data_IF_747729827325
#
_entry.id   IF_747729827325
#
_cell.length_a   1.000
_cell.length_b   1.000
_cell.length_c   1.000
_cell.angle_alpha   90.00
_cell.angle_beta   90.00
_cell.angle_gamma   90.00
#
_symmetry.space_group_name_H-M   'P 1'
#
loop_
_entity.id
_entity.type
_entity.pdbx_description
1 polymer ?
#
# COMPACT_ATOMS: atom_id res chain seq x y z
N UNK A 1 27.44 18.64 10.83
CA UNK A 1 26.11 18.28 10.02
C UNK A 1 25.35 16.88 10.14
N UNK A 2 24.15 17.38 11.30
CA UNK A 2 23.30 16.20 11.14
C UNK A 2 22.60 15.82 9.67
N UNK A 3 22.80 14.66 8.96
CA UNK A 3 22.43 14.20 7.70
C UNK A 3 20.63 14.20 8.19
N UNK A 4 20.44 15.13 8.43
CA UNK A 4 18.64 15.32 7.98
C UNK A 4 18.36 13.73 7.62
N UNK A 5 17.70 13.29 8.38
CA UNK A 5 17.06 11.27 7.71
C UNK A 5 16.08 12.17 6.81
N UNK A 6 16.69 11.76 5.19
CA UNK A 6 14.88 11.70 4.50
C UNK A 6 13.98 10.34 4.60
N UNK A 7 13.13 11.14 5.41
CA UNK A 7 11.94 10.63 5.17
C UNK A 7 11.21 9.70 4.51
N UNK A 8 10.43 8.71 3.95
CA UNK A 8 9.83 8.03 2.92
C UNK A 8 8.02 7.70 3.79
N UNK A 9 6.80 8.24 3.03
CA UNK A 9 5.41 7.56 3.32
C UNK A 9 5.16 7.78 2.06
N UNK A 10 4.15 6.46 2.39
CA UNK A 10 3.35 6.25 0.87
C UNK A 10 1.53 7.17 1.11
N UNK A 11 1.56 7.09 -0.52
CA UNK A 11 -0.25 7.77 -0.45
C UNK A 11 -0.45 6.87 -1.53
N UNK A 12 -1.88 6.61 -1.46
CA UNK A 12 -2.73 5.74 -2.46
C UNK A 12 -3.52 7.04 -2.60
N UNK A 13 -3.87 7.13 -4.42
CA UNK A 13 -5.10 7.47 -4.60
C UNK A 13 -6.00 6.58 -4.91
N UNK A 14 -7.34 6.63 -4.54
CA UNK A 14 -8.15 5.70 -4.05
C UNK A 14 -9.32 5.51 -5.23
N UNK A 15 -9.53 4.40 -5.84
CA UNK A 15 -10.80 4.11 -6.47
C UNK A 15 -11.97 5.19 -6.61
N UNK A 16 -12.12 5.88 -5.33
CA UNK A 16 -13.33 7.36 -5.81
C UNK A 16 -12.60 8.81 -5.91
N UNK A 17 -11.49 8.59 -5.92
CA UNK A 17 -11.03 9.99 -6.53
C UNK A 17 -10.27 9.71 -8.08
N UNK A 18 -10.06 8.84 -8.17
CA UNK A 18 -10.28 8.59 -10.01
C UNK A 18 -11.47 8.51 -10.66
N UNK A 19 -12.93 7.84 -9.84
CA UNK A 19 -13.92 7.86 -10.40
C UNK A 19 -14.87 9.09 -10.40
N UNK A 20 -14.13 9.62 -9.04
CA UNK A 20 -15.00 11.37 -9.40
C UNK A 20 -14.10 12.76 -9.84
N UNK A 21 -12.71 11.94 -10.59
CA UNK A 21 -12.19 13.01 -11.41
C UNK A 21 -11.21 14.21 -10.63
N UNK A 22 -10.57 13.45 -9.39
CA UNK A 22 -10.27 14.48 -8.64
C UNK A 22 -8.69 14.51 -8.65
N UNK A 23 -8.47 13.59 -9.04
CA UNK A 23 -6.75 13.01 -9.72
C UNK A 23 -6.11 13.94 -9.76
N UNK A 24 -6.29 15.05 -10.62
CA UNK A 24 -5.92 16.52 -10.96
C UNK A 24 -5.50 17.10 -9.72
N UNK A 25 -6.73 17.49 -9.03
CA UNK A 25 -6.61 18.14 -7.56
C UNK A 25 -5.39 17.92 -6.80
N UNK A 26 -5.79 16.46 -6.45
CA UNK A 26 -4.73 15.67 -5.24
C UNK A 26 -2.96 15.70 -5.82
N UNK A 27 -2.86 15.91 -7.10
CA UNK A 27 -1.65 15.59 -7.24
C UNK A 27 -1.10 17.25 -7.06
N UNK A 28 -2.06 17.93 -7.42
CA UNK A 28 -1.96 19.70 -7.52
C UNK A 28 -1.49 19.78 -6.01
N UNK A 29 -1.90 19.33 -5.21
CA UNK A 29 -1.86 19.62 -3.41
C UNK A 29 -0.79 18.78 -3.11
N UNK A 30 -0.32 17.82 -3.90
CA UNK A 30 0.42 16.64 -3.00
C UNK A 30 2.01 17.33 -4.07
N UNK A 31 2.24 17.81 -4.86
CA UNK A 31 3.15 18.41 -5.38
C UNK A 31 4.36 18.46 -5.00
N UNK A 32 5.42 18.27 -5.70
CA UNK A 32 6.72 18.64 -4.74
C UNK A 32 7.03 20.15 -4.43
N UNK A 33 6.44 20.99 -5.46
CA UNK A 33 6.64 22.48 -4.63
C UNK A 33 5.90 23.01 -3.62
N UNK A 34 4.32 22.12 -3.03
CA UNK A 34 4.15 22.42 -2.22
C UNK A 34 3.99 21.07 -1.00
N UNK A 35 4.61 20.48 -1.19
CA UNK A 35 5.08 19.67 -0.08
C UNK A 35 6.58 19.53 0.68
N UNK A 36 7.36 20.48 -0.46
CA UNK A 36 8.96 20.21 -0.14
C UNK A 36 9.22 18.70 -0.92
N UNK A 37 9.01 17.33 -0.60
CA UNK A 37 9.01 16.41 -1.04
C UNK A 37 8.86 15.71 -2.20
N UNK A 38 9.75 15.01 -2.64
CA UNK A 38 10.03 14.66 -4.13
C UNK A 38 9.49 13.21 -4.42
N UNK A 39 8.98 12.95 -5.53
CA UNK A 39 8.39 11.64 -5.87
C UNK A 39 9.78 10.76 -5.83
N UNK A 40 9.50 9.94 -5.07
CA UNK A 40 10.70 8.52 -4.95
C UNK A 40 10.02 7.51 -5.84
N UNK A 41 8.92 7.31 -6.19
CA UNK A 41 8.06 6.52 -7.38
C UNK A 41 7.05 6.44 -7.38
N UNK A 42 6.20 6.17 -8.38
CA UNK A 42 4.96 6.19 -8.74
C UNK A 42 4.59 5.11 -9.84
N UNK A 43 3.23 4.58 -9.26
CA UNK A 43 2.66 3.23 -10.17
C UNK A 43 1.54 3.07 -10.48
N UNK A 44 0.60 2.41 -10.93
CA UNK A 44 -0.72 2.58 -11.15
C UNK A 44 -1.00 0.67 -10.73
N UNK A 45 -2.00 0.13 -9.50
CA UNK A 45 -1.63 -0.69 -9.68
C UNK A 45 -3.51 -1.39 -9.29
N UNK A 46 -3.70 -2.64 -9.83
CA UNK A 46 -4.83 -3.34 -9.88
C UNK A 46 -4.48 -3.95 -8.12
N UNK A 47 -5.64 -3.59 -7.54
CA UNK A 47 -5.37 -4.00 -6.32
C UNK A 47 -6.14 -5.32 -6.00
N UNK A 48 -5.29 -6.62 -5.83
CA UNK A 48 -6.08 -7.95 -5.47
C UNK A 48 -6.52 -7.65 -4.14
N UNK A 49 -7.16 -8.41 -4.27
CA UNK A 49 -7.67 -9.02 -2.53
C UNK A 49 -6.69 -9.10 -1.72
N UNK A 50 -5.82 -9.99 -1.97
CA UNK A 50 -4.79 -10.21 -0.94
C UNK A 50 -3.76 -8.71 -0.57
N UNK A 51 -3.59 -8.17 -1.63
CA UNK A 51 -2.44 -7.10 -1.27
C UNK A 51 -4.27 -5.99 -0.11
N UNK A 52 -4.78 -5.99 -0.39
CA UNK A 52 -5.70 -5.22 0.29
C UNK A 52 -5.75 -5.71 1.81
N UNK A 53 -6.40 -7.12 2.09
CA UNK A 53 -6.01 -7.79 3.23
C UNK A 53 -4.77 -7.78 3.89
N UNK A 54 -3.17 -7.50 3.40
CA UNK A 54 -2.05 -7.22 4.00
C UNK A 54 -2.10 -5.72 4.20
N UNK A 55 -2.50 -4.76 3.51
CA UNK A 55 -2.39 -3.23 3.83
C UNK A 55 -3.47 -3.34 5.28
N UNK A 56 -4.33 -3.67 5.06
CA UNK A 56 -5.62 -3.30 6.16
C UNK A 56 -5.30 -4.15 7.06
N UNK A 57 -4.60 -5.08 7.45
CA UNK A 57 -4.30 -6.17 8.67
C UNK A 57 -4.34 -6.02 9.43
N UNK A 58 -4.61 -4.79 10.10
CA UNK A 58 -4.58 -4.41 11.75
C UNK A 58 -6.24 -4.10 11.58
N UNK A 59 -7.00 -4.30 10.38
CA UNK A 59 -8.47 -3.46 10.53
C UNK A 59 -9.34 -5.00 10.69
N UNK A 60 -8.63 -6.01 10.49
CA UNK A 60 -9.34 -7.31 11.01
C UNK A 60 -9.95 -7.90 11.30
N UNK A 61 -11.73 -8.10 11.18
CA UNK A 61 -12.43 -8.30 12.57
C UNK A 61 -13.48 -7.06 12.78
N UNK A 62 -13.35 -5.80 12.13
CA UNK A 62 -13.87 -4.89 12.48
C UNK A 62 -15.05 -4.62 11.42
N UNK A 63 -15.98 -4.75 12.03
CA UNK A 63 -17.30 -4.81 11.09
C UNK A 63 -17.44 -3.89 9.72
N UNK A 64 -16.30 -2.88 9.48
CA UNK A 64 -16.71 -2.10 8.24
C UNK A 64 -15.27 -2.69 7.54
N UNK A 65 -14.46 -3.89 7.90
CA UNK A 65 -13.28 -4.54 7.26
C UNK A 65 -13.82 -5.01 5.73
N UNK A 66 -14.57 -5.87 5.71
CA UNK A 66 -14.62 -6.18 4.18
C UNK A 66 -15.63 -4.93 3.09
N UNK A 67 -16.25 -4.10 3.57
CA UNK A 67 -16.56 -2.42 3.33
C UNK A 67 -15.36 -2.08 2.39
N UNK A 68 -14.69 -1.95 3.58
CA UNK A 68 -12.98 -1.41 3.38
C UNK A 68 -12.30 -2.25 2.35
N UNK A 69 -12.03 -3.10 2.18
CA UNK A 69 -11.27 -4.18 0.81
C UNK A 69 -12.14 -3.97 0.11
N UNK A 70 -13.08 -4.00 -0.13
CA UNK A 70 -13.98 -3.71 -1.49
C UNK A 70 -13.80 -2.20 -1.86
N UNK A 71 -13.88 -1.45 -1.31
CA UNK A 71 -13.34 0.25 -1.60
C UNK A 71 -12.39 0.23 -2.38
N UNK A 72 -10.96 -0.66 -1.59
CA UNK A 72 -9.76 -0.32 -2.32
C UNK A 72 -9.62 -1.23 -3.52
N UNK A 73 -10.11 -2.27 -3.51
CA UNK A 73 -9.92 -2.77 -4.89
C UNK A 73 -11.25 -2.35 -5.75
N UNK A 74 -12.10 -1.61 -5.79
CA UNK A 74 -12.74 -0.73 -6.09
C UNK A 74 -13.97 -1.17 -6.99
N UNK A 75 -14.47 -2.77 -5.99
CA UNK A 75 -15.63 -3.35 -6.65
C UNK A 75 -16.74 -2.57 -6.07
N UNK A 76 -16.66 -1.96 -5.01
CA UNK A 76 -17.90 -1.10 -4.60
C UNK A 76 -17.74 0.19 -6.00
N UNK A 77 -16.95 0.54 -6.68
CA UNK A 77 -17.12 1.42 -7.17
C UNK A 77 -17.41 2.02 -9.08
N UNK A 78 -17.17 0.72 -9.26
CA UNK A 78 -16.65 0.36 -11.06
C UNK A 78 -17.87 -1.79 -10.63
N UNK A 79 -18.45 -1.59 -11.47
CA UNK A 79 -19.31 -3.09 -12.31
C UNK A 79 -18.21 -4.10 -13.20
N UNK A 80 -18.27 -5.04 -12.68
CA UNK A 80 -17.46 -6.59 -13.89
C UNK A 80 -17.14 -6.31 -15.04
N UNK A 81 -18.39 -5.12 -16.10
CA UNK A 81 -18.06 -5.10 -16.98
C UNK A 81 -17.32 -4.04 -17.04
N UNK A 82 -16.55 -3.17 -16.03
CA UNK A 82 -15.68 -2.08 -15.65
C UNK A 82 -14.75 -2.18 -15.31
N UNK A 83 -14.38 -3.65 -14.43
CA UNK A 83 -13.34 -4.18 -13.88
C UNK A 83 -12.11 -4.47 -14.22
N UNK A 84 -11.53 -3.40 -15.50
CA UNK A 84 -10.21 -2.55 -16.07
C UNK A 84 -10.00 -1.40 -15.42
N UNK A 85 -11.82 -0.31 -15.21
CA UNK A 85 -10.85 0.62 -14.22
C UNK A 85 -10.63 0.82 -13.02
N UNK A 86 -11.14 -0.95 -11.86
CA UNK A 86 -10.64 -0.83 -10.58
C UNK A 86 -9.10 -0.39 -10.63
N UNK A 87 -8.72 0.52 -9.53
CA UNK A 87 -7.25 0.78 -10.02
C UNK A 87 -6.59 1.83 -8.56
N UNK A 88 -5.87 2.17 -8.78
CA UNK A 88 -5.43 2.59 -7.01
C UNK A 88 -3.98 3.50 -8.20
N UNK A 89 -3.41 4.47 -7.63
CA UNK A 89 -1.90 5.17 -8.07
C UNK A 89 -1.35 4.98 -6.03
N UNK A 90 -0.39 4.19 -6.36
CA UNK A 90 0.36 4.38 -5.50
C UNK A 90 1.50 5.43 -5.95
N UNK A 91 2.22 5.99 -4.60
CA UNK A 91 3.04 6.52 -4.25
C UNK A 91 3.89 7.10 -3.70
N UNK A 92 5.46 6.73 -3.85
CA UNK A 92 6.24 6.66 -2.76
C UNK A 92 6.63 8.57 -2.85
N UNK A 93 6.86 9.08 -1.71
CA UNK A 93 7.08 10.28 -1.66
C UNK A 93 8.59 10.38 -0.32
N UNK A 94 9.58 11.17 -0.72
CA UNK A 94 10.58 11.45 0.00
C UNK A 94 11.10 12.40 0.47
N UNK A 95 11.08 12.67 1.76
CA UNK A 95 11.96 14.72 2.05
C UNK A 95 11.65 14.90 3.32
N UNK A 96 12.51 15.63 3.96
CA UNK A 96 11.97 16.24 5.19
C UNK A 96 10.76 16.11 5.60
N UNK A 97 10.67 15.99 7.02
CA UNK A 97 8.82 16.29 6.98
C UNK A 97 7.78 15.76 6.20
N UNK A 98 8.07 14.48 5.53
CA UNK A 98 7.38 14.00 4.23
C UNK A 98 5.88 13.90 4.95
N UNK A 99 6.44 12.83 6.32
CA UNK A 99 5.05 11.65 6.72
C UNK A 99 3.81 13.09 7.00
N UNK A 100 4.39 13.57 8.06
CA UNK A 100 3.74 14.85 8.44
C UNK A 100 3.33 16.03 7.96
N UNK A 101 4.12 16.56 6.56
CA UNK A 101 3.40 17.12 5.28
C UNK A 101 2.07 16.52 4.76
N UNK A 102 2.89 15.44 4.09
CA UNK A 102 1.06 14.57 3.33
C UNK A 102 0.29 14.35 3.86
N UNK A 103 -0.02 13.88 5.48
CA UNK A 103 -0.79 13.76 6.22
C UNK A 103 -1.57 14.96 6.52
N UNK A 104 -1.03 16.29 6.84
CA UNK A 104 -1.28 17.68 6.85
C UNK A 104 -2.21 17.88 5.85
N UNK A 105 -1.64 17.44 4.71
CA UNK A 105 -2.17 18.20 3.05
C UNK A 105 -3.89 17.33 3.28
N UNK A 106 -3.50 15.69 3.47
CA UNK A 106 -5.23 14.82 3.18
C UNK A 106 -5.90 15.04 4.47
N UNK A 107 -5.79 15.52 5.55
CA UNK A 107 -6.78 16.03 6.91
C UNK A 107 -6.99 15.13 7.00
N UNK A 108 -8.04 15.16 8.39
CA UNK A 108 -8.69 13.86 8.96
C UNK A 108 -9.59 13.24 8.27
N UNK A 109 -8.92 11.12 8.63
CA UNK A 109 -9.55 10.96 7.97
C UNK A 109 -11.07 10.61 7.79
N UNK A 110 -12.15 11.34 8.72
CA UNK A 110 -13.22 11.65 8.12
C UNK A 110 -13.38 12.73 7.34
N UNK A 111 -14.37 12.28 6.47
CA UNK A 111 -14.54 13.01 5.67
C UNK A 111 -14.99 14.53 6.00
N UNK A 112 -16.27 14.11 6.93
CA UNK A 112 -17.03 15.44 7.92
C UNK A 112 -15.99 16.08 8.81
N UNK A 113 -15.75 15.38 9.58
CA UNK A 113 -14.22 15.72 10.32
C UNK A 113 -13.37 16.67 9.48
N UNK A 114 -13.01 16.42 8.27
CA UNK A 114 -12.07 17.01 7.35
C UNK A 114 -12.35 18.30 7.38
N UNK A 115 -13.83 18.82 6.93
CA UNK A 115 -14.70 20.04 6.36
C UNK A 115 -14.67 20.72 7.63
N UNK A 116 -15.08 20.11 8.74
CA UNK A 116 -14.96 21.02 9.06
C UNK A 116 -13.66 21.34 10.14
N UNK A 117 -12.62 20.55 10.26
CA UNK A 117 -11.80 20.85 11.16
C UNK A 117 -10.57 21.63 10.33
N UNK A 118 -10.74 20.97 8.69
CA UNK A 118 -9.70 21.65 8.06
C UNK A 118 -10.15 21.59 6.51
N UNK A 119 -10.98 22.77 6.29
CA UNK A 119 -11.84 22.81 4.84
C UNK A 119 -10.40 23.22 3.98
N UNK A 120 -11.02 22.44 2.90
CA UNK A 120 -9.92 22.40 1.44
C UNK A 120 -8.67 21.59 1.78
N UNK A 121 -8.55 20.45 2.81
CA UNK A 121 -7.68 19.40 2.86
C UNK A 121 -8.21 18.27 1.85
N UNK A 122 -7.79 17.62 1.23
CA UNK A 122 -8.38 16.67 0.17
C UNK A 122 -9.23 15.82 0.92
N UNK A 123 -9.28 15.36 1.85
CA UNK A 123 -10.32 14.52 2.56
C UNK A 123 -11.36 15.22 2.83
N UNK A 124 -11.76 16.53 2.96
CA UNK A 124 -12.87 17.36 2.73
C UNK A 124 -13.64 17.00 1.46
N UNK A 125 -13.25 16.45 0.31
CA UNK A 125 -14.03 16.38 -0.59
C UNK A 125 -14.84 14.46 -1.22
N UNK A 126 -14.39 14.47 0.57
CA UNK A 126 -14.59 13.21 0.64
C UNK A 126 -16.25 12.60 0.75
N UNK A 127 -16.98 11.43 1.13
CA UNK A 127 -17.96 10.99 1.32
C UNK A 127 -17.82 9.83 2.80
N UNK A 128 -19.65 10.01 3.53
CA UNK A 128 -19.36 9.15 4.18
C UNK A 128 -20.69 8.23 4.23
N UNK A 129 -20.34 7.27 3.66
CA UNK A 129 -21.64 5.88 2.78
C UNK A 129 -21.89 5.26 4.58
N UNK A 130 -23.33 5.39 4.90
CA UNK A 130 -23.71 4.50 5.99
C UNK A 130 -23.81 2.67 5.07
N UNK A 131 -23.11 2.11 5.80
CA UNK A 131 -23.24 0.25 5.71
C UNK A 131 -24.17 -0.52 6.32
N UNK A 132 -25.14 -1.01 5.94
CA UNK A 132 -26.58 -1.39 6.00
C UNK A 132 -26.26 -3.11 6.01
N UNK A 133 -27.01 -3.40 7.15
CA UNK A 133 -27.09 -5.31 7.36
C UNK A 133 -27.95 -5.51 6.40
N UNK A 134 -28.65 -6.38 5.87
CA UNK A 134 -29.83 -6.98 5.48
C UNK A 134 -30.70 -6.41 5.68
N UNK A 135 -31.03 -6.22 7.14
CA UNK A 135 -32.80 -6.00 7.43
C UNK A 135 -32.64 -4.07 7.20
N UNK A 136 -31.41 -3.47 6.66
CA UNK A 136 -31.32 -2.18 6.28
C UNK A 136 -30.76 -1.13 7.11
N UNK A 137 -30.54 -2.07 8.44
CA UNK A 137 -30.36 -1.05 9.52
C UNK A 137 -28.71 -0.83 9.35
N UNK A 138 -27.95 0.66 10.24
CA UNK A 138 -27.01 1.01 9.73
C UNK A 138 -25.86 0.27 10.83
N UNK A 139 -25.06 -0.42 10.34
CA UNK A 139 -24.24 -0.90 11.12
C UNK A 139 -22.86 -0.39 11.46
N UNK A 140 -22.53 0.65 10.67
CA UNK A 140 -21.28 1.42 10.43
C UNK A 140 -20.93 2.54 9.31
N UNK A 141 -19.88 2.94 9.29
CA UNK A 141 -19.61 3.62 8.17
C UNK A 141 -18.50 3.48 7.37
N UNK A 142 -18.76 3.34 5.90
CA UNK A 142 -17.52 3.72 5.18
C UNK A 142 -16.96 5.37 4.72
N UNK A 143 -15.52 5.50 4.97
CA UNK A 143 -15.54 6.85 4.51
C UNK A 143 -14.45 7.00 3.21
N UNK A 144 -15.70 7.28 1.96
CA UNK A 144 -14.74 7.13 0.56
C UNK A 144 -14.23 8.84 0.82
N UNK A 145 -12.68 8.52 0.90
CA UNK A 145 -11.72 9.60 1.97
C UNK A 145 -11.04 10.19 0.99
N UNK A 146 -10.86 9.63 -0.80
CA UNK A 146 -9.88 9.61 -1.63
C UNK A 146 -8.68 9.38 -1.47
N UNK A 147 -7.97 9.77 -0.76
CA UNK A 147 -6.43 8.86 -0.70
C UNK A 147 -6.30 8.00 0.81
N UNK A 148 -5.02 7.18 1.14
CA UNK A 148 -4.66 6.68 2.10
C UNK A 148 -3.11 7.09 2.34
N UNK A 149 -2.63 7.69 3.50
CA UNK A 149 -1.63 8.10 3.46
C UNK A 149 -1.11 7.70 5.13
N UNK A 150 0.30 6.98 4.81
CA UNK A 150 1.16 6.11 5.70
C UNK A 150 0.89 7.29 7.27
N UNK A 151 0.48 6.57 8.56
CA UNK A 151 0.35 6.91 9.78
C UNK A 151 1.51 7.36 10.57
N UNK A 152 2.31 6.68 10.53
CA UNK A 152 3.96 6.63 11.26
C UNK A 152 5.02 5.99 10.08
N UNK A 153 6.10 6.34 10.88
CA UNK A 153 7.25 6.20 10.35
C UNK A 153 7.14 4.37 10.08
N UNK A 154 6.90 3.69 10.94
CA UNK A 154 7.01 1.94 10.82
C UNK A 154 5.54 1.76 9.69
N UNK A 155 4.85 2.15 9.99
CA UNK A 155 3.69 2.01 9.05
C UNK A 155 4.11 2.67 7.57
N UNK A 156 4.99 3.23 7.38
CA UNK A 156 5.21 3.94 5.81
C UNK A 156 6.37 2.85 5.09
N UNK A 157 7.60 2.44 6.14
CA UNK A 157 8.25 1.17 5.79
C UNK A 157 6.95 -0.16 5.54
N UNK A 158 6.52 -0.44 6.31
CA UNK A 158 5.74 -1.75 6.13
C UNK A 158 4.80 -1.62 4.74
N UNK A 159 4.10 -0.20 5.00
CA UNK A 159 3.14 -0.22 3.52
C UNK A 159 4.12 0.08 2.39
N UNK A 160 5.60 0.97 2.25
CA UNK A 160 6.11 1.22 0.97
C UNK A 160 6.57 -0.29 1.07
N UNK A 161 7.01 -1.71 1.71
CA UNK A 161 7.43 -2.43 0.85
C UNK A 161 6.57 -3.58 0.60
N UNK A 162 5.60 -3.42 1.29
CA UNK A 162 4.35 -4.30 0.70
C UNK A 162 4.03 -3.96 -0.93
N UNK A 163 3.93 -2.61 -1.13
CA UNK A 163 3.54 -1.72 -2.31
C UNK A 163 4.33 -1.82 -3.28
N UNK A 164 5.83 -1.77 -2.99
CA UNK A 164 6.80 -1.70 -3.60
C UNK A 164 7.85 -2.71 -3.60
N UNK A 165 8.41 -3.06 -5.15
CA UNK A 165 9.85 -3.93 -4.66
C UNK A 165 10.75 -2.88 -5.12
N UNK A 166 12.34 -3.38 -4.27
CA UNK A 166 13.33 -2.41 -4.60
C UNK A 166 13.75 -1.43 -5.68
N UNK A 167 13.28 -2.61 -7.10
CA UNK A 167 13.35 -1.93 -8.41
C UNK A 167 12.31 -1.14 -8.93
N UNK A 168 11.23 -0.80 -8.20
CA UNK A 168 10.51 0.12 -7.93
C UNK A 168 10.64 1.11 -8.24
N UNK A 169 12.01 1.79 -7.18
CA UNK A 169 12.29 2.83 -6.39
C UNK A 169 14.07 3.25 -6.83
N UNK A 170 14.25 4.14 -7.61
CA UNK A 170 15.98 4.30 -8.01
C UNK A 170 16.23 4.43 -6.44
N UNK A 171 17.66 3.63 -7.04
CA UNK A 171 18.62 2.91 -6.10
C UNK A 171 18.76 4.16 -5.23
N UNK A 172 19.22 5.27 -5.45
CA UNK A 172 19.75 6.61 -4.35
C UNK A 172 18.14 7.04 -3.34
N UNK A 173 16.99 6.64 -3.79
CA UNK A 173 16.57 7.34 -3.49
C UNK A 173 15.38 6.10 -2.31
N UNK A 174 16.13 5.03 -2.74
CA UNK A 174 15.78 4.67 -1.34
C UNK A 174 16.61 4.13 0.20
N UNK A 175 15.25 4.00 0.97
CA UNK A 175 15.06 4.42 2.72
C UNK A 175 15.31 3.44 2.94
N UNK A 176 15.17 2.11 3.12
CA UNK A 176 15.21 1.16 3.32
C UNK A 176 16.20 -0.04 3.14
N UNK A 177 17.04 -1.12 3.48
CA UNK A 177 17.60 -1.93 3.65
C UNK A 177 17.51 -3.14 2.16
N UNK A 178 18.48 -3.31 1.20
CA UNK A 178 18.04 -4.48 0.18
C UNK A 178 19.57 -4.91 0.35
N UNK A 179 19.27 -6.25 -0.27
CA UNK A 179 20.23 -7.31 -0.24
C UNK A 179 19.82 -8.14 -2.12
N UNK A 180 20.95 -8.55 -2.54
CA UNK A 180 20.93 -9.42 -3.22
C UNK A 180 20.67 -10.87 -3.32
N UNK A 181 19.56 -11.44 -3.91
CA UNK A 181 18.80 -12.76 -3.25
C UNK A 181 20.54 -13.67 -3.96
N UNK A 182 21.00 -14.50 -2.76
CA UNK A 182 21.75 -15.21 -3.57
C UNK A 182 21.79 -16.93 -3.92
N UNK A 183 20.51 -17.54 -3.52
CA UNK A 183 19.31 -18.55 -4.62
C UNK A 183 18.18 -18.19 -4.78
N UNK A 184 18.20 -19.68 -5.10
CA UNK A 184 16.56 -19.62 -5.79
C UNK A 184 15.45 -19.45 -5.03
N UNK A 185 14.23 -19.34 -5.10
CA UNK A 185 13.18 -19.60 -3.59
C UNK A 185 11.88 -19.89 -4.71
N UNK A 186 11.43 -21.02 -4.42
CA UNK A 186 9.92 -21.65 -4.95
C UNK A 186 9.50 -21.93 -3.71
N UNK A 187 7.95 -21.69 -4.25
CA UNK A 187 6.86 -21.32 -2.98
C UNK A 187 5.84 -22.49 -3.94
N UNK A 188 5.24 -23.45 -3.14
CA UNK A 188 4.46 -24.42 -3.19
C UNK A 188 3.54 -24.87 -2.06
N UNK A 189 2.17 -24.68 -1.95
CA UNK A 189 0.94 -25.50 -0.72
C UNK A 189 1.68 -24.70 0.90
N UNK A 190 1.61 -23.27 0.49
CA UNK A 190 2.70 -22.91 1.95
C UNK A 190 3.65 -22.76 2.63
N UNK A 191 4.73 -23.63 1.53
CA UNK A 191 5.83 -23.85 1.79
C UNK A 191 6.93 -23.19 1.00
N UNK A 192 8.21 -23.32 1.22
CA UNK A 192 9.52 -22.40 0.82
C UNK A 192 10.45 -23.66 0.12
N UNK A 193 10.87 -23.61 -0.98
CA UNK A 193 11.55 -24.25 -1.50
C UNK A 193 12.99 -24.05 -1.88
N UNK A 194 14.61 -24.56 -1.66
CA UNK A 194 15.20 -23.53 -2.79
C UNK A 194 15.58 -24.22 -3.97
N UNK A 195 15.24 -25.73 -4.02
CA UNK A 195 15.18 -26.37 -5.41
C UNK A 195 14.05 -26.08 -6.21
N UNK A 196 13.30 -26.44 -7.46
CA UNK A 196 12.75 -26.61 -8.08
C UNK A 196 11.79 -27.60 -7.80
N UNK A 197 10.67 -27.60 -7.39
CA UNK A 197 9.72 -28.92 -6.90
C UNK A 197 8.87 -28.94 -8.13
N UNK A 198 7.99 -29.95 -8.40
CA UNK A 198 7.14 -29.68 -9.58
C UNK A 198 5.88 -29.51 -8.84
N UNK A 199 5.19 -28.07 -9.99
CA UNK A 199 3.80 -27.45 -9.55
C UNK A 199 4.41 -26.14 -8.77
N UNK A 200 5.54 -26.00 -8.38
CA UNK A 200 5.98 -24.63 -7.10
C UNK A 200 6.21 -23.54 -8.25
N UNK A 201 6.02 -22.37 -7.87
CA UNK A 201 5.76 -21.06 -8.51
C UNK A 201 7.35 -20.95 -7.60
N UNK A 202 8.17 -20.16 -8.79
CA UNK A 202 9.04 -19.69 -8.69
C UNK A 202 9.00 -18.11 -8.27
N UNK A 203 9.70 -17.98 -6.84
CA UNK A 203 9.73 -16.43 -6.60
C UNK A 203 11.38 -14.97 -6.86
N UNK A 204 12.16 -16.31 -6.30
CA UNK A 204 13.39 -14.93 -6.85
C UNK A 204 14.48 -15.97 -7.40
N UNK A 205 15.46 -15.22 -8.02
CA UNK A 205 16.48 -15.59 -7.91
C UNK A 205 17.73 -15.45 -7.71
N UNK A 206 19.21 -15.79 -7.91
CA UNK A 206 20.53 -14.93 -7.54
C UNK A 206 20.76 -14.35 -8.41
N UNK A 207 20.94 -12.92 -7.71
CA UNK A 207 20.86 -11.48 -8.13
C UNK A 207 19.59 -10.40 -8.46
N UNK A 208 18.87 -11.30 -7.51
CA UNK A 208 17.37 -10.29 -7.62
C UNK A 208 18.04 -9.30 -6.42
N UNK A 209 16.88 -8.22 -6.97
CA UNK A 209 17.37 -6.94 -5.44
C UNK A 209 16.21 -7.03 -4.64
N UNK A 210 16.19 -7.51 -3.14
CA UNK A 210 15.13 -7.75 -2.46
C UNK A 210 15.29 -7.02 -1.20
N UNK A 211 13.90 -6.76 -0.44
CA UNK A 211 14.03 -6.36 0.53
C UNK A 211 14.91 -6.70 1.88
N UNK A 212 15.31 -6.46 2.31
CA UNK A 212 16.82 -7.18 2.99
C UNK A 212 15.94 -8.32 4.69
N UNK A 213 14.68 -7.62 5.04
CA UNK A 213 13.69 -7.98 6.07
C UNK A 213 12.70 -9.27 5.35
N UNK A 214 12.86 -8.95 3.88
CA UNK A 214 11.77 -10.12 3.20
C UNK A 214 12.85 -11.48 3.01
N UNK A 215 13.98 -11.26 2.54
CA UNK A 215 15.04 -12.13 2.64
C UNK A 215 15.27 -12.73 3.66
N UNK A 216 15.28 -12.38 4.87
CA UNK A 216 15.41 -12.71 6.07
C UNK A 216 14.59 -13.39 6.56
N UNK A 217 12.70 -12.98 6.23
CA UNK A 217 12.03 -14.37 6.29
C UNK A 217 11.86 -15.55 5.10
N UNK A 218 12.55 -15.06 4.23
CA UNK A 218 12.80 -16.55 3.48
C UNK A 218 13.47 -17.27 3.96
N UNK A 219 14.78 -16.82 4.31
CA UNK A 219 15.64 -17.77 5.13
C UNK A 219 15.66 -18.30 6.36
N UNK A 220 15.07 -17.97 6.47
CA UNK A 220 14.16 -18.29 8.24
C UNK A 220 13.03 -20.20 7.85
N UNK A 221 12.22 -19.13 7.10
CA UNK A 221 11.44 -20.08 6.77
C UNK A 221 11.96 -21.40 6.08
N UNK A 222 13.21 -21.20 4.85
CA UNK A 222 13.71 -22.13 4.09
C UNK A 222 14.88 -23.15 4.98
N UNK A 223 15.02 -22.75 6.16
CA UNK A 223 15.48 -23.46 7.47
C UNK A 223 14.66 -23.93 8.60
N UNK A 224 13.61 -23.88 8.51
CA UNK A 224 12.73 -23.91 9.55
C UNK A 224 12.55 -23.41 10.92
N UNK A 225 13.16 -22.21 11.06
CA UNK A 225 13.34 -21.13 11.93
C UNK A 225 12.40 -20.23 12.35
N UNK A 226 12.05 -20.01 13.71
CA UNK A 226 11.57 -18.55 13.94
C UNK A 226 11.32 -17.59 13.13
N UNK A 227 10.77 -17.34 12.06
CA UNK A 227 10.73 -15.72 11.44
C UNK A 227 9.82 -14.52 11.67
N UNK A 228 10.55 -13.32 11.77
CA UNK A 228 10.21 -11.76 12.42
C UNK A 228 8.49 -11.84 11.05
N UNK A 229 8.45 -12.80 10.31
CA UNK A 229 7.01 -12.08 9.62
C UNK A 229 6.53 -13.37 8.56
N UNK A 230 5.51 -13.05 8.20
CA UNK A 230 4.22 -13.93 7.14
C UNK A 230 5.01 -14.57 6.13
N UNK A 231 5.45 -15.51 5.86
CA UNK A 231 5.60 -15.71 4.67
C UNK A 231 5.10 -15.27 3.47
N UNK A 232 3.62 -15.79 3.79
CA UNK A 232 2.67 -15.46 2.78
C UNK A 232 2.43 -14.40 2.16
N UNK A 233 2.69 -13.32 3.37
CA UNK A 233 3.12 -11.45 2.64
C UNK A 233 4.11 -11.62 1.71
N UNK A 234 5.27 -12.43 2.22
CA UNK A 234 6.61 -11.95 1.51
C UNK A 234 6.20 -12.57 -0.18
N UNK A 235 5.29 -13.42 -0.15
CA UNK A 235 5.26 -14.90 -1.56
C UNK A 235 4.22 -14.01 -2.15
N UNK A 236 3.20 -13.16 -1.55
CA UNK A 236 2.36 -12.44 -2.36
C UNK A 236 2.97 -10.64 -2.96
N UNK A 237 4.02 -10.93 -2.40
CA UNK A 237 4.52 -9.07 -2.99
C UNK A 237 5.69 -8.91 -4.14
N UNK A 238 5.77 -10.60 -4.26
CA UNK A 238 6.73 -11.36 -5.38
C UNK A 238 6.20 -11.92 -6.57
N UNK A 239 4.72 -12.39 -6.09
CA UNK A 239 3.81 -12.83 -7.39
C UNK A 239 3.00 -11.65 -7.88
N UNK A 240 2.77 -11.06 -7.13
CA UNK A 240 1.72 -9.99 -7.34
C UNK A 240 2.39 -8.76 -8.37
N UNK A 241 3.33 -8.50 -7.79
CA UNK A 241 4.03 -7.31 -8.53
C UNK A 241 5.15 -8.07 -10.11
N UNK A 242 4.61 -9.03 -10.31
CA UNK A 242 5.11 -9.83 -11.63
C UNK A 242 3.89 -9.93 -12.70
N UNK A 243 2.76 -9.34 -12.80
CA UNK A 243 1.61 -9.69 -13.75
C UNK A 243 1.82 -8.38 -14.30
#
# INVERSE_FOLDING_TARGET
MNEKQLEQTLVLIKPDALKNSITGFIFSQLSEFHTGARFAAAKVVNVSRFLAEEHYAEHYGKAFYESLLDYITGTIHYTEEEKWKRRVIAIVYQGEGALDTIRALAGPTNPHDAREKKPGCIRSLGTVVPIKDAEGKVIGNRMDNLIHTSASHPEAEREIKLWFLPNDIPPMMRAYPVEICPTHYYYKDGKLYENYERDSVFLLGPGDVVWKSDLEILKSHAKNEPAKGRLNTVVAKYLINRI
#
